data_IF_014163640655
#
_entry.id   IF_014163640655
#
_cell.length_a   1.000
_cell.length_b   1.000
_cell.length_c   1.000
_cell.angle_alpha   90.00
_cell.angle_beta   90.00
_cell.angle_gamma   90.00
#
_symmetry.space_group_name_H-M   'P 1'
#
loop_
_entity.id
_entity.type
_entity.pdbx_description
1 polymer ?
#
# COMPACT_ATOMS: atom_id res chain seq x y z
N UNK A 1 24.40 -26.93 -0.53
CA UNK A 1 23.90 -26.40 -0.50
C UNK A 1 22.62 -26.23 0.28
N UNK A 2 22.57 -25.99 1.41
CA UNK A 2 20.85 -26.09 1.71
C UNK A 2 19.83 -25.33 0.68
N UNK A 3 18.74 -25.65 0.06
CA UNK A 3 18.15 -24.48 -0.60
C UNK A 3 17.62 -23.63 -0.11
N UNK A 4 18.00 -22.26 -0.61
CA UNK A 4 17.12 -20.93 0.20
C UNK A 4 15.54 -20.70 -0.05
N UNK A 5 15.15 -20.54 1.12
CA UNK A 5 14.04 -20.87 1.65
C UNK A 5 13.37 -19.28 0.65
N UNK A 6 12.49 -19.81 0.35
CA UNK A 6 11.71 -18.56 -0.57
C UNK A 6 10.57 -18.24 0.44
N UNK A 7 10.60 -16.57 0.35
CA UNK A 7 9.56 -16.33 1.32
C UNK A 7 8.16 -15.09 0.17
N UNK A 8 7.10 -15.12 0.19
CA UNK A 8 6.25 -14.29 -0.72
C UNK A 8 5.69 -13.26 0.07
N UNK A 9 5.83 -11.70 0.00
CA UNK A 9 5.80 -10.54 0.66
C UNK A 9 4.45 -10.00 -0.71
N UNK A 10 3.29 -9.33 0.28
CA UNK A 10 2.55 -8.59 -0.10
C UNK A 10 2.94 -7.39 0.44
N UNK A 11 3.02 -6.42 -0.29
CA UNK A 11 2.77 -4.89 -0.17
C UNK A 11 1.79 -3.92 -1.05
N UNK A 12 1.38 -3.01 -0.96
CA UNK A 12 0.41 -2.16 -1.50
C UNK A 12 -0.14 -0.96 -1.01
N UNK A 13 -0.39 -0.44 -1.44
CA UNK A 13 -1.86 0.85 -0.39
C UNK A 13 -2.70 0.67 0.27
N UNK A 14 -3.41 1.24 1.27
CA UNK A 14 -4.49 0.78 2.22
C UNK A 14 -5.65 0.99 0.84
N UNK A 15 -6.91 0.13 0.94
CA UNK A 15 -8.04 0.44 0.18
C UNK A 15 -7.55 -0.57 -0.98
N UNK A 16 -6.24 -1.17 -1.46
CA UNK A 16 -5.86 -1.75 -3.00
C UNK A 16 -6.45 -3.11 -3.30
N UNK A 17 -7.02 -3.94 -2.09
CA UNK A 17 -7.50 -4.71 -2.49
C UNK A 17 -5.91 -6.36 -1.64
N UNK A 18 -5.00 -5.72 -0.75
CA UNK A 18 -3.85 -6.42 -0.17
C UNK A 18 -4.58 -7.41 0.68
N UNK A 19 -5.52 -7.44 1.19
CA UNK A 19 -6.17 -8.78 2.45
C UNK A 19 -6.45 -9.63 1.58
N UNK A 20 -6.90 -9.28 0.57
CA UNK A 20 -7.59 -10.62 -0.58
C UNK A 20 -6.68 -11.32 -1.23
N UNK A 21 -5.52 -10.37 -1.95
CA UNK A 21 -4.60 -10.79 -2.42
C UNK A 21 -3.56 -11.82 -1.36
N UNK A 22 -3.30 -11.21 -0.36
CA UNK A 22 -2.49 -11.77 0.61
C UNK A 22 -3.08 -13.44 1.40
N UNK A 23 -4.38 -13.52 1.39
CA UNK A 23 -5.30 -14.47 1.60
C UNK A 23 -5.32 -15.51 0.47
N UNK A 24 -5.44 -15.30 -0.90
CA UNK A 24 -5.15 -15.96 -2.30
C UNK A 24 -3.89 -16.30 -2.16
N UNK A 25 -3.01 -15.78 -2.09
CA UNK A 25 -1.40 -15.95 -2.01
C UNK A 25 -1.35 -17.73 -0.88
N UNK A 26 -1.78 -17.27 0.31
CA UNK A 26 -1.79 -17.98 1.04
C UNK A 26 -2.46 -19.29 1.18
N UNK A 27 -3.84 -19.26 0.32
CA UNK A 27 -4.32 -20.54 -0.32
C UNK A 27 -3.46 -21.17 -1.34
N UNK A 28 -2.77 -20.55 -2.35
CA UNK A 28 -2.13 -21.08 -2.98
C UNK A 28 -0.86 -21.57 -2.78
N UNK A 29 -0.02 -20.73 -2.11
CA UNK A 29 1.22 -21.25 -1.45
C UNK A 29 1.61 -21.35 -0.22
N UNK A 30 0.99 -21.53 0.80
CA UNK A 30 1.05 -21.04 2.09
C UNK A 30 1.42 -22.73 2.88
N UNK A 31 1.27 -24.06 2.10
CA UNK A 31 1.87 -25.12 2.61
C UNK A 31 3.18 -24.90 2.06
N UNK A 32 3.44 -24.21 1.64
CA UNK A 32 4.93 -24.73 0.63
C UNK A 32 5.67 -23.69 1.20
N UNK A 33 5.22 -22.20 1.30
CA UNK A 33 6.33 -21.05 2.08
C UNK A 33 5.59 -19.92 2.66
N UNK A 34 6.17 -19.45 3.39
CA UNK A 34 5.43 -18.27 4.07
C UNK A 34 4.79 -17.17 3.23
N UNK A 35 3.69 -16.85 3.32
CA UNK A 35 3.03 -15.65 2.39
C UNK A 35 3.02 -14.91 3.21
N UNK A 36 3.26 -13.39 3.48
CA UNK A 36 3.60 -12.38 4.43
C UNK A 36 3.40 -11.33 3.88
N UNK A 37 1.98 -10.25 4.86
CA UNK A 37 1.86 -9.49 4.66
C UNK A 37 2.43 -8.07 5.21
N UNK A 38 3.68 -8.42 4.58
CA UNK A 38 5.52 -7.08 5.60
C UNK A 38 6.11 -7.43 4.32
N UNK A 39 7.18 -6.19 4.58
CA UNK A 39 8.47 -6.61 4.06
C UNK A 39 9.78 -6.39 5.34
N UNK A 40 9.51 -4.51 5.19
CA UNK A 40 10.53 -4.22 6.40
C UNK A 40 9.65 -3.81 7.58
N UNK A 41 8.48 -2.98 6.51
CA UNK A 41 7.19 -2.60 7.75
C UNK A 41 6.04 -3.08 6.98
N UNK A 42 4.63 -3.01 7.91
CA UNK A 42 3.66 -3.84 7.40
C UNK A 42 3.30 -3.33 6.19
N UNK A 43 2.88 -4.11 5.23
CA UNK A 43 2.35 -3.93 3.86
C UNK A 43 1.74 -2.38 3.21
N UNK A 44 1.02 -1.79 3.87
CA UNK A 44 1.03 -0.25 3.70
C UNK A 44 1.89 0.91 4.11
N UNK A 45 2.92 0.67 4.57
CA UNK A 45 3.64 1.50 5.04
C UNK A 45 5.24 1.39 3.82
N UNK A 46 6.16 2.75 4.65
CA UNK A 46 6.94 2.86 3.26
C UNK A 46 8.28 1.75 4.29
N UNK A 47 8.90 1.12 2.81
CA UNK A 47 9.26 -0.08 3.24
C UNK A 47 11.01 0.75 3.08
N UNK A 48 11.73 0.08 3.63
CA UNK A 48 13.07 0.36 4.14
C UNK A 48 13.92 -1.19 4.53
N UNK A 49 15.52 -0.88 2.94
CA UNK A 49 16.09 -2.10 2.90
C UNK A 49 16.73 -2.46 3.96
N UNK A 50 17.37 -1.65 4.41
CA UNK A 50 18.14 -2.18 6.01
C UNK A 50 17.40 -2.98 7.22
N UNK A 51 16.12 -2.28 6.90
CA UNK A 51 14.99 -3.29 7.78
C UNK A 51 14.56 -4.66 7.19
N UNK A 52 14.84 -4.45 5.71
CA UNK A 52 14.83 -6.22 4.83
C UNK A 52 16.06 -6.99 5.40
N UNK A 53 17.01 -6.58 5.69
CA UNK A 53 17.96 -6.97 5.81
C UNK A 53 17.62 -7.92 7.06
N UNK A 54 17.04 -7.40 8.07
CA UNK A 54 16.91 -8.03 9.67
C UNK A 54 15.87 -9.03 9.81
N UNK A 55 14.97 -9.61 8.39
CA UNK A 55 14.46 -10.44 8.08
C UNK A 55 15.54 -11.88 7.63
N UNK A 56 15.02 -13.23 8.69
CA UNK A 56 16.14 -14.16 8.47
C UNK A 56 17.12 -14.26 7.77
N UNK A 57 18.49 -14.96 7.86
CA UNK A 57 18.96 -14.61 6.53
C UNK A 57 19.19 -16.15 5.98
N UNK A 58 19.21 -16.08 4.82
CA UNK A 58 19.48 -16.99 3.61
C UNK A 58 17.91 -17.23 3.04
N UNK A 59 17.04 -16.03 2.90
CA UNK A 59 15.65 -16.38 2.39
C UNK A 59 16.00 -15.19 1.55
N UNK A 60 15.17 -16.00 -0.01
CA UNK A 60 14.98 -15.38 -0.89
C UNK A 60 13.61 -14.74 -1.24
N UNK A 61 13.27 -13.26 -1.48
CA UNK A 61 12.32 -12.48 -1.31
C UNK A 61 11.43 -12.52 -2.51
N UNK A 62 9.92 -12.91 -2.85
CA UNK A 62 9.49 -12.39 -4.10
C UNK A 62 8.33 -11.75 -3.63
N UNK A 63 8.52 -10.51 -3.92
CA UNK A 63 7.54 -9.36 -3.97
C UNK A 63 6.59 -9.10 -4.72
N UNK A 64 4.74 -8.95 -4.41
CA UNK A 64 3.85 -8.47 -4.96
C UNK A 64 3.72 -6.96 -4.31
N UNK A 65 4.15 -5.90 -5.20
CA UNK A 65 3.39 -4.74 -5.35
C UNK A 65 1.85 -4.55 -5.60
N UNK A 66 0.76 -3.91 -4.78
CA UNK A 66 -0.47 -4.11 -5.38
C UNK A 66 -0.87 -2.44 -5.12
N UNK A 67 -1.34 -2.28 -6.50
CA UNK A 67 -1.86 -0.63 -6.29
C UNK A 67 -3.41 -1.00 -7.23
N UNK A 68 -4.14 0.25 -7.01
CA UNK A 68 -5.03 0.50 -7.22
C UNK A 68 -5.44 1.55 -8.11
N UNK A 69 -6.79 1.43 -8.84
CA UNK A 69 -6.80 3.24 -9.60
C UNK A 69 -6.84 4.23 -8.91
N UNK A 70 -6.18 5.08 -8.97
CA UNK A 70 -6.04 6.70 -7.98
C UNK A 70 -7.41 6.70 -7.85
N UNK A 71 -8.61 7.21 -8.76
CA UNK A 71 -9.95 7.78 -8.76
C UNK A 71 -10.52 6.66 -7.56
N UNK A 72 -10.50 5.28 -7.84
CA UNK A 72 -11.27 4.92 -6.92
C UNK A 72 -10.40 4.86 -5.87
N UNK A 73 -9.31 4.52 -5.78
CA UNK A 73 -8.22 4.91 -4.02
C UNK A 73 -8.36 5.90 -3.43
N UNK A 74 -8.65 7.20 -4.15
CA UNK A 74 -8.86 8.16 -2.78
C UNK A 74 -10.23 7.73 -2.32
N UNK A 75 -10.87 8.05 -3.58
CA UNK A 75 -12.61 7.58 -2.81
C UNK A 75 -12.95 6.13 -1.74
N UNK A 76 -12.46 5.51 -1.73
CA UNK A 76 -12.02 4.34 -1.07
C UNK A 76 -11.28 4.77 0.28
N UNK A 77 -10.29 5.60 0.29
CA UNK A 77 -9.36 6.11 1.32
C UNK A 77 -10.38 6.77 2.11
N UNK A 78 -10.91 8.19 1.59
CA UNK A 78 -11.96 9.19 2.02
C UNK A 78 -12.74 8.58 2.94
N UNK A 79 -13.64 7.51 2.24
CA UNK A 79 -14.29 6.82 3.00
C UNK A 79 -14.15 6.05 4.23
N UNK A 80 -12.85 5.38 4.38
CA UNK A 80 -12.56 4.65 5.38
C UNK A 80 -10.97 4.86 5.74
N UNK A 81 -10.79 6.26 6.16
CA UNK A 81 -9.30 6.71 6.74
C UNK A 81 -8.72 5.72 7.54
N UNK A 82 -8.97 4.61 7.51
CA UNK A 82 -7.58 3.82 8.51
C UNK A 82 -6.64 4.59 9.36
N UNK A 83 -6.47 4.92 10.61
CA UNK A 83 -5.44 5.16 11.38
C UNK A 83 -5.14 6.79 10.63
N UNK A 84 -5.94 7.52 10.30
CA UNK A 84 -5.85 9.04 9.95
C UNK A 84 -7.11 9.77 10.37
N UNK A 85 -7.27 9.49 11.87
CA UNK A 85 -8.42 10.31 12.17
C UNK A 85 -8.70 12.13 11.90
N UNK A 86 -7.19 12.64 11.64
CA UNK A 86 -7.92 13.71 11.24
C UNK A 86 -8.14 14.37 9.89
N UNK A 87 -8.39 13.40 9.11
CA UNK A 87 -8.91 12.95 7.75
C UNK A 87 -10.64 12.10 7.63
N UNK A 88 -11.23 11.74 8.66
CA UNK A 88 -12.16 11.37 8.87
C UNK A 88 -13.19 12.09 8.76
N UNK A 89 -14.57 11.86 8.21
CA UNK A 89 -15.92 12.27 7.98
C UNK A 89 -15.54 13.46 7.01
N UNK A 90 -14.58 13.68 6.06
CA UNK A 90 -14.48 15.24 5.28
C UNK A 90 -14.57 15.06 3.94
N UNK A 91 -15.79 16.20 3.36
CA UNK A 91 -15.77 16.03 2.17
C UNK A 91 -14.63 15.45 1.06
N UNK A 92 -14.93 15.23 -0.28
CA UNK A 92 -13.60 14.62 -1.05
C UNK A 92 -12.79 16.19 -1.13
N UNK A 93 -13.12 17.03 -1.55
CA UNK A 93 -12.25 18.62 -1.92
C UNK A 93 -11.67 18.79 -0.80
N UNK A 94 -11.98 18.93 0.36
CA UNK A 94 -10.93 18.93 1.68
C UNK A 94 -10.19 17.93 2.59
N UNK A 95 -10.65 16.72 1.87
CA UNK A 95 -9.86 15.61 1.95
C UNK A 95 -8.64 15.29 0.96
N UNK A 96 -8.75 15.53 -0.18
CA UNK A 96 -7.15 15.89 -1.04
C UNK A 96 -6.47 17.04 -0.90
N UNK A 97 -7.02 18.03 -0.52
CA UNK A 97 -5.91 19.14 -0.25
C UNK A 97 -5.63 19.26 1.24
N UNK A 98 -6.02 19.00 2.15
CA UNK A 98 -5.90 18.97 3.16
C UNK A 98 -4.32 18.26 3.54
N UNK A 99 -3.67 19.03 4.66
CA UNK A 99 -2.11 18.27 4.46
C UNK A 99 -2.30 17.11 5.42
N UNK A 100 -1.30 15.64 4.87
CA UNK A 100 -1.56 14.42 5.66
C UNK A 100 -0.88 14.95 7.20
N UNK A 101 -1.40 15.22 8.09
CA UNK A 101 -0.66 14.86 8.95
C UNK A 101 -1.45 15.48 10.49
N UNK A 102 -0.84 15.19 11.47
CA UNK A 102 -1.78 15.72 12.94
C UNK A 102 -0.55 16.78 13.75
N UNK A 103 -1.20 17.18 14.84
CA UNK A 103 -0.18 17.55 15.51
C UNK A 103 0.19 16.23 16.57
N UNK A 104 1.61 16.67 16.93
CA UNK A 104 2.18 15.73 18.12
C UNK A 104 1.70 16.11 19.07
N UNK A 105 1.53 15.07 20.29
CA UNK A 105 1.08 14.72 21.36
C UNK A 105 1.31 13.86 22.51
N UNK A 106 1.23 14.05 23.91
CA UNK A 106 1.34 12.90 24.81
C UNK A 106 3.30 12.86 24.78
N UNK A 107 3.68 11.73 25.02
CA UNK A 107 5.16 11.52 24.44
C UNK A 107 5.76 12.05 23.78
N UNK A 108 5.65 12.44 22.55
CA UNK A 108 5.87 12.66 21.34
C UNK A 108 6.16 14.31 21.64
N UNK A 109 5.90 14.84 22.21
CA UNK A 109 6.19 16.26 23.11
C UNK A 109 7.61 16.52 23.30
N UNK A 110 7.69 15.42 24.37
CA UNK A 110 8.69 15.43 24.99
C UNK A 110 10.06 14.35 24.80
N UNK A 111 9.84 13.64 23.29
CA UNK A 111 10.58 12.85 22.79
C UNK A 111 11.81 13.36 22.37
N UNK A 112 13.43 12.89 22.52
CA UNK A 112 14.35 13.64 21.66
C UNK A 112 14.19 12.81 20.11
N UNK A 113 14.06 13.63 19.15
CA UNK A 113 14.36 13.02 17.81
C UNK A 113 14.99 11.85 17.09
N UNK A 114 16.47 11.85 18.16
CA UNK A 114 16.90 10.76 18.05
C UNK A 114 16.48 9.24 18.57
N UNK A 115 15.09 9.62 19.16
CA UNK A 115 14.87 8.35 20.23
C UNK A 115 13.65 7.46 18.50
N UNK A 116 14.15 5.89 19.01
CA UNK A 116 13.75 5.30 17.47
C UNK A 116 11.79 5.30 18.44
N UNK A 117 10.99 5.24 17.69
CA UNK A 117 9.28 5.00 17.67
C UNK A 117 8.80 3.66 18.69
N UNK A 118 8.71 3.77 19.48
CA UNK A 118 8.38 2.65 20.33
C UNK A 118 6.61 2.17 20.01
N UNK A 119 6.63 1.03 19.29
CA UNK A 119 5.41 0.66 18.94
C UNK A 119 4.85 1.00 17.47
N UNK A 120 5.73 1.92 16.88
CA UNK A 120 5.55 2.13 15.09
C UNK A 120 6.16 1.93 14.26
N UNK A 121 6.23 0.24 14.29
CA UNK A 121 6.93 -0.69 12.99
C UNK A 121 8.38 0.38 12.67
N UNK A 122 8.84 0.20 13.19
CA UNK A 122 10.57 0.79 13.45
C UNK A 122 10.87 2.31 13.05
N UNK A 123 9.72 3.09 12.69
CA UNK A 123 9.86 4.72 12.70
C UNK A 123 10.72 4.67 13.70
N UNK A 124 11.53 6.01 12.70
CA UNK A 124 12.18 6.85 13.90
C UNK A 124 11.40 7.99 13.60
N UNK A 125 11.82 9.17 14.61
CA UNK A 125 10.42 10.43 14.96
C UNK A 125 10.45 11.34 13.96
N UNK A 126 11.53 11.26 12.71
CA UNK A 126 11.31 12.35 11.59
C UNK A 126 10.09 11.67 10.56
N UNK A 127 9.84 10.99 10.80
CA UNK A 127 9.30 9.52 9.70
C UNK A 127 7.98 9.59 10.16
N UNK A 128 7.07 9.45 10.92
CA UNK A 128 6.16 9.36 11.49
C UNK A 128 5.91 10.34 12.88
N UNK A 129 4.17 10.83 12.72
CA UNK A 129 3.47 11.33 13.76
C UNK A 129 2.06 10.23 14.17
N UNK A 130 1.95 10.04 15.39
CA UNK A 130 2.63 10.12 16.36
C UNK A 130 4.15 8.89 16.22
N UNK A 131 5.11 9.47 17.21
CA UNK A 131 6.22 8.48 17.47
C UNK A 131 5.60 7.25 18.42
N UNK A 132 5.14 8.11 19.21
CA UNK A 132 4.84 7.04 20.59
C UNK A 132 3.09 6.67 20.39
N UNK A 133 2.84 5.22 20.87
CA UNK A 133 1.58 4.69 20.60
C UNK A 133 0.72 5.57 22.19
N UNK A 134 0.61 6.60 22.36
CA UNK A 134 -0.61 6.90 23.05
C UNK A 134 -1.78 7.05 22.93
N UNK A 135 -2.72 6.80 24.00
CA UNK A 135 -4.06 6.97 23.78
C UNK A 135 -4.45 8.07 23.19
N UNK A 136 -4.28 8.56 21.92
CA UNK A 136 -4.91 9.82 21.17
C UNK A 136 -6.42 10.00 21.49
N UNK A 137 -6.91 10.68 22.05
CA UNK A 137 -8.64 11.26 22.34
C UNK A 137 -9.30 9.85 22.34
N UNK A 138 -8.99 8.95 23.11
CA UNK A 138 -9.86 7.35 23.65
C UNK A 138 -10.38 6.42 22.14
N UNK A 139 -9.47 7.02 21.04
CA UNK A 139 -9.67 6.38 19.96
C UNK A 139 -9.32 5.11 19.50
N UNK A 140 -10.19 4.25 18.65
CA UNK A 140 -10.11 2.70 18.74
C UNK A 140 -9.01 2.14 17.96
N UNK A 141 -8.50 3.13 16.74
CA UNK A 141 -7.46 2.80 16.05
C UNK A 141 -6.04 3.55 16.53
N UNK A 142 -4.99 3.27 16.53
CA UNK A 142 -3.25 4.22 16.55
C UNK A 142 -3.62 4.87 15.58
N UNK A 143 -3.29 6.30 15.35
CA UNK A 143 -3.22 7.57 14.42
C UNK A 143 -1.54 6.85 14.29
N UNK A 144 -1.35 6.73 12.58
CA UNK A 144 -0.06 6.55 11.81
C UNK A 144 -0.27 7.69 10.90
N UNK A 145 0.49 8.77 10.82
CA UNK A 145 0.81 9.86 9.57
C UNK A 145 2.75 9.89 9.21
N UNK A 146 2.72 8.68 8.52
CA UNK A 146 3.70 8.79 7.85
C UNK A 146 4.60 10.25 7.27
N UNK A 147 5.15 10.88 7.46
CA UNK A 147 5.99 11.79 6.61
C UNK A 147 6.79 11.70 6.01
N UNK A 148 7.78 12.96 4.94
CA UNK A 148 8.09 12.67 3.89
C UNK A 148 9.07 11.70 3.81
N UNK A 149 9.17 10.63 3.02
CA UNK A 149 10.51 9.59 2.95
C UNK A 149 11.81 10.08 3.23
N UNK A 150 12.13 11.54 2.58
CA UNK A 150 13.29 12.45 2.80
C UNK A 150 13.99 12.27 4.48
N UNK A 151 13.41 12.29 4.76
CA UNK A 151 13.27 12.22 6.19
C UNK A 151 13.39 13.58 7.21
N UNK A 152 12.91 14.16 6.66
CA UNK A 152 12.73 15.95 6.82
C UNK A 152 11.67 16.12 8.08
N UNK A 153 11.11 15.36 8.28
CA UNK A 153 10.49 15.89 9.48
C UNK A 153 9.28 16.67 9.04
N UNK A 154 8.64 16.89 7.81
CA UNK A 154 8.10 17.78 7.04
C UNK A 154 6.61 16.71 6.32
N UNK A 155 5.34 16.89 6.76
CA UNK A 155 4.14 16.43 6.35
C UNK A 155 3.94 16.08 4.85
N UNK A 156 3.45 15.48 4.16
CA UNK A 156 2.45 15.76 2.57
C UNK A 156 1.78 16.90 2.45
N UNK A 157 1.94 17.58 1.70
CA UNK A 157 0.83 18.92 1.17
C UNK A 157 -0.70 17.94 1.07
N UNK A 158 -0.58 16.83 0.76
CA UNK A 158 -2.27 16.25 0.71
C UNK A 158 -1.86 14.40 0.69
N UNK A 159 -3.00 13.73 0.74
CA UNK A 159 -3.39 12.42 0.59
C UNK A 159 -2.19 11.76 -0.54
N UNK A 160 -2.56 12.68 -1.95
CA UNK A 160 -2.26 12.28 -3.33
C UNK A 160 -0.70 12.19 -3.00
N UNK A 161 0.14 13.72 -2.71
CA UNK A 161 1.45 13.72 -2.53
C UNK A 161 2.17 12.25 -2.09
N UNK A 162 1.43 11.83 -1.00
CA UNK A 162 2.01 10.94 -0.31
C UNK A 162 1.83 9.66 -0.92
N UNK A 163 1.06 9.59 -1.59
CA UNK A 163 1.07 8.15 -2.58
C UNK A 163 2.03 8.34 -3.88
N UNK A 164 2.24 9.57 -4.43
CA UNK A 164 3.26 9.63 -5.74
C UNK A 164 4.53 8.59 -5.20
N UNK A 165 5.10 9.41 -3.48
CA UNK A 165 6.18 9.22 -2.75
C UNK A 165 5.66 7.13 -2.48
N UNK A 166 4.83 7.06 -1.78
CA UNK A 166 4.52 5.59 -1.78
C UNK A 166 4.62 4.10 -3.19
N UNK A 167 4.00 4.65 -4.26
CA UNK A 167 4.43 4.26 -5.40
C UNK A 167 5.92 4.04 -5.66
N UNK A 168 6.54 5.44 -5.72
CA UNK A 168 8.07 5.44 -5.90
C UNK A 168 8.64 4.39 -5.00
N UNK A 169 8.38 4.51 -3.55
CA UNK A 169 9.21 3.50 -2.71
C UNK A 169 8.36 1.97 -3.10
N UNK A 170 7.70 2.14 -2.94
CA UNK A 170 7.43 0.49 -3.10
C UNK A 170 7.58 -0.31 -4.43
N UNK A 171 8.40 0.74 -5.54
CA UNK A 171 8.93 -0.14 -6.94
C UNK A 171 10.50 0.36 -6.76
N UNK A 172 10.99 0.99 -6.24
CA UNK A 172 11.93 1.02 -5.33
C UNK A 172 12.97 -0.38 -4.82
N UNK A 173 11.69 -1.26 -3.96
CA UNK A 173 11.95 -2.67 -3.59
C UNK A 173 12.29 -4.10 -4.15
N UNK A 174 12.07 -3.48 -5.82
CA UNK A 174 13.02 -4.38 -6.56
C UNK A 174 14.35 -4.77 -6.58
N UNK A 175 14.73 -3.17 -6.14
CA UNK A 175 16.47 -3.70 -6.49
C UNK A 175 16.94 -3.93 -4.92
N UNK A 176 16.18 -3.91 -3.57
CA UNK A 176 16.75 -4.70 -2.36
C UNK A 176 17.56 -6.05 -2.82
N UNK A 177 18.65 -6.11 -1.89
CA UNK A 177 18.94 -7.34 -2.20
C UNK A 177 18.47 -8.47 -2.10
N UNK A 178 18.22 -8.87 -1.36
CA UNK A 178 17.24 -10.07 -1.01
C UNK A 178 15.67 -10.39 -2.18
N UNK A 179 15.65 -9.23 -2.99
CA UNK A 179 14.11 -9.58 -4.21
C UNK A 179 14.45 -10.19 -4.89
N UNK A 180 14.44 -11.56 -5.21
CA UNK A 180 14.58 -12.25 -6.33
C UNK A 180 13.57 -12.15 -7.58
N UNK A 181 12.20 -12.09 -7.34
CA UNK A 181 11.16 -11.32 -7.69
C UNK A 181 10.61 -9.92 -7.28
N UNK A 182 10.14 -9.46 -8.21
CA UNK A 182 9.03 -8.20 -7.69
C UNK A 182 8.07 -8.40 -9.11
N UNK A 183 6.71 -7.93 -8.73
CA UNK A 183 5.73 -7.71 -9.59
C UNK A 183 4.82 -6.53 -9.02
N UNK A 184 4.84 -5.42 -9.80
CA UNK A 184 3.81 -4.67 -9.28
C UNK A 184 2.53 -5.13 -10.55
N UNK A 185 1.27 -4.69 -9.37
CA UNK A 185 0.19 -5.27 -10.42
C UNK A 185 -1.05 -4.51 -9.88
N UNK A 186 -2.08 -4.17 -10.78
CA UNK A 186 -3.15 -3.50 -10.69
C UNK A 186 -4.34 -4.21 -10.45
N UNK A 187 -4.84 -3.59 -9.07
CA UNK A 187 -6.25 -4.37 -8.75
C UNK A 187 -7.18 -4.80 -9.68
N UNK A 188 -7.24 -3.93 -10.54
CA UNK A 188 -8.52 -3.81 -11.66
C UNK A 188 -8.29 -5.23 -12.64
N UNK A 189 -6.70 -5.17 -12.88
CA UNK A 189 -6.43 -6.04 -13.74
C UNK A 189 -6.59 -7.20 -13.04
N UNK A 190 -5.98 -7.54 -12.07
CA UNK A 190 -6.26 -9.00 -11.04
C UNK A 190 -7.74 -9.22 -10.78
N UNK A 191 -8.77 -8.17 -11.01
CA UNK A 191 -10.22 -8.48 -10.73
C UNK A 191 -10.62 -9.08 -12.56
N UNK A 192 -10.48 -8.01 -12.94
CA UNK A 192 -11.06 -8.36 -14.56
C UNK A 192 -10.25 -9.52 -15.53
N UNK A 193 -9.62 -9.65 -15.10
CA UNK A 193 -8.18 -10.61 -15.82
C UNK A 193 -8.42 -11.94 -15.06
N UNK A 194 -9.06 -12.12 -13.91
CA UNK A 194 -8.09 -13.19 -12.88
C UNK A 194 -6.61 -13.30 -12.74
N UNK A 195 -6.42 -13.85 -11.82
CA UNK A 195 -5.35 -14.28 -10.95
C UNK A 195 -4.34 -15.26 -11.55
N UNK A 196 -4.54 -16.13 -12.46
CA UNK A 196 -3.87 -16.94 -12.93
C UNK A 196 -2.68 -16.73 -13.44
N UNK A 197 -2.47 -15.29 -14.33
CA UNK A 197 -1.07 -14.82 -14.89
C UNK A 197 -0.04 -14.47 -13.68
N UNK A 198 -0.48 -13.82 -12.49
CA UNK A 198 0.33 -13.62 -11.53
C UNK A 198 0.58 -14.89 -10.66
N UNK A 199 -0.68 -15.96 -10.61
CA UNK A 199 0.20 -17.18 -10.06
C UNK A 199 1.07 -17.82 -10.93
N UNK A 200 0.94 -17.67 -12.15
CA UNK A 200 2.10 -18.61 -13.31
C UNK A 200 3.50 -18.24 -12.90
N UNK A 201 3.53 -16.92 -12.92
CA UNK A 201 4.49 -16.07 -12.65
C UNK A 201 5.66 -16.59 -11.35
N UNK A 202 4.45 -16.54 -10.24
CA UNK A 202 5.14 -16.93 -8.78
C UNK A 202 5.08 -18.42 -8.84
N UNK A 203 4.62 -19.24 -9.56
CA UNK A 203 5.27 -20.41 -9.88
C UNK A 203 6.79 -20.40 -10.58
N UNK A 204 6.68 -19.45 -11.67
CA UNK A 204 8.03 -19.88 -12.66
C UNK A 204 9.34 -19.07 -11.93
N UNK A 205 8.49 -18.26 -10.85
CA UNK A 205 9.93 -17.44 -10.16
C UNK A 205 10.37 -18.08 -8.89
N UNK A 206 9.53 -18.89 -8.71
CA UNK A 206 9.29 -19.75 -7.51
C UNK A 206 9.72 -21.22 -7.63
N UNK A 207 9.24 -22.05 -8.18
CA UNK A 207 9.29 -23.37 -9.08
C UNK A 207 8.74 -24.12 -7.99
N UNK A 208 7.79 -23.06 -7.17
CA UNK A 208 6.60 -24.10 -6.34
C UNK A 208 5.34 -24.17 -6.98
N UNK A 209 4.62 -25.05 -7.01
CA UNK A 209 3.50 -25.31 -7.25
C UNK A 209 1.85 -24.64 -6.61
N UNK A 210 1.14 -24.20 -7.11
CA UNK A 210 0.04 -23.38 -6.35
C UNK A 210 -0.89 -24.57 -6.32
N UNK A 211 -1.64 -24.60 -5.34
CA UNK A 211 -2.44 -25.51 -4.47
C UNK A 211 -3.95 -24.92 -4.65
N UNK A 212 -4.30 -24.27 -5.45
CA UNK A 212 -5.08 -23.58 -5.15
C UNK A 212 -6.00 -23.40 -7.21
N UNK A 213 -7.38 -22.56 -6.65
CA UNK A 213 -7.71 -22.54 -7.74
C UNK A 213 -7.77 -20.75 -8.53
N UNK A 214 -6.98 -20.53 -9.00
CA UNK A 214 -6.76 -18.84 -9.77
C UNK A 214 -8.30 -18.53 -9.51
N UNK A 215 -8.22 -17.05 -9.14
CA UNK A 215 -9.84 -16.51 -8.84
C UNK A 215 -9.84 -16.32 -10.70
N UNK A 216 -11.40 -16.01 -11.25
CA UNK A 216 -11.77 -16.20 -12.73
C UNK A 216 -11.75 -14.64 -12.63
N UNK A 217 -11.90 -14.31 -14.43
CA UNK A 217 -12.24 -12.63 -14.25
C UNK A 217 -13.58 -12.63 -13.52
N UNK A 218 -13.49 -11.46 -13.41
CA UNK A 218 -14.89 -10.69 -12.96
C UNK A 218 -15.00 -9.72 -13.10
N UNK A 219 -16.48 -9.13 -13.15
CA UNK A 219 -17.14 -7.41 -13.32
C UNK A 219 -16.29 -6.48 -11.89
N UNK A 220 -15.55 -5.17 -12.45
CA UNK A 220 -15.43 -4.59 -11.45
C UNK A 220 -16.80 -4.04 -10.82
N UNK A 221 -17.02 -3.80 -10.36
CA UNK A 221 -18.12 -2.53 -9.69
C UNK A 221 -17.39 -1.66 -9.16
N UNK A 222 -18.02 -0.80 -9.59
CA UNK A 222 -16.93 0.67 -9.95
C UNK A 222 -18.46 1.31 -9.22
N UNK A 223 -18.29 2.89 -8.51
CA UNK A 223 -19.46 4.00 -8.02
C UNK A 223 -19.40 5.06 -8.98
N UNK A 224 -20.44 5.44 -8.93
CA UNK A 224 -20.63 6.42 -10.02
C UNK A 224 -19.70 7.59 -8.74
N UNK A 225 -19.25 8.06 -9.65
CA UNK A 225 -17.80 9.17 -8.92
C UNK A 225 -18.34 10.43 -9.55
N UNK A 226 -18.78 11.71 -8.78
CA UNK A 226 -18.60 12.63 -9.39
C UNK A 226 -17.94 13.71 -10.04
N UNK A 227 -18.39 14.53 -11.06
CA UNK A 227 -17.42 14.89 -12.08
C UNK A 227 -16.30 15.86 -11.99
N UNK A 228 -16.80 16.64 -11.09
CA UNK A 228 -15.80 17.79 -10.83
C UNK A 228 -14.83 17.16 -9.40
N UNK A 229 -14.81 15.87 -8.97
CA UNK A 229 -14.09 15.26 -8.18
C UNK A 229 -12.95 14.39 -9.21
N UNK A 230 -13.88 14.23 -10.48
CA UNK A 230 -12.77 13.58 -11.55
C UNK A 230 -12.17 14.53 -11.95
N UNK A 231 -12.45 15.60 -12.58
CA UNK A 231 -11.72 17.06 -13.53
C UNK A 231 -10.35 17.39 -12.23
N UNK A 232 -10.74 17.09 -11.06
CA UNK A 232 -10.39 17.58 -9.89
C UNK A 232 -8.39 16.63 -9.68
N UNK A 233 -9.36 15.73 -9.76
CA UNK A 233 -8.09 14.53 -9.48
C UNK A 233 -7.15 14.59 -10.94
N UNK A 234 -7.98 14.25 -12.28
CA UNK A 234 -7.38 14.45 -12.95
C UNK A 234 -6.02 15.73 -13.72
N UNK A 235 -6.48 16.75 -12.73
CA UNK A 235 -5.49 18.53 -13.12
C UNK A 235 -4.62 18.30 -11.83
N UNK A 236 -4.81 17.37 -10.66
CA UNK A 236 -3.94 17.43 -9.33
C UNK A 236 -3.03 16.02 -9.62
N UNK A 237 -3.08 14.85 -9.70
CA UNK A 237 -2.72 13.81 -9.63
C UNK A 237 -1.26 13.75 -10.41
N UNK A 238 -0.33 13.60 -9.38
CA UNK A 238 0.84 12.90 -10.38
C UNK A 238 0.80 12.16 -11.14
N UNK A 239 0.76 12.56 -12.64
CA UNK A 239 0.46 11.55 -13.14
C UNK A 239 1.85 10.62 -14.05
N UNK A 240 2.85 11.40 -13.77
CA UNK A 240 4.03 11.08 -14.28
C UNK A 240 4.25 9.98 -13.40
N UNK A 241 4.16 9.63 -12.01
CA UNK A 241 4.44 8.89 -10.88
C UNK A 241 3.41 7.43 -11.23
N UNK A 242 2.06 7.46 -11.41
CA UNK A 242 0.77 7.03 -11.52
C UNK A 242 1.23 6.63 -12.82
N UNK A 243 1.79 6.69 -13.97
CA UNK A 243 2.08 5.85 -14.86
C UNK A 243 3.35 4.90 -14.60
N UNK A 244 4.18 5.10 -14.09
CA UNK A 244 5.14 3.68 -13.47
C UNK A 244 4.51 2.72 -12.99
N UNK A 245 3.07 2.49 -12.49
CA UNK A 245 2.05 1.72 -12.56
C UNK A 245 1.27 1.50 -13.61
N UNK A 246 1.06 1.84 -14.78
CA UNK A 246 0.03 1.44 -15.40
C UNK A 246 -0.81 2.25 -14.94
N UNK A 247 -1.11 3.02 -14.68
CA UNK A 247 -2.17 4.50 -14.82
C UNK A 247 -2.04 5.75 -15.11
N UNK A 248 -3.43 6.21 -16.25
CA UNK A 248 -3.67 7.19 -16.73
C UNK A 248 -4.11 8.04 -16.63
N UNK A 249 -4.56 9.58 -16.93
CA UNK A 249 -5.86 10.29 -16.97
C UNK A 249 -7.40 9.54 -17.27
N UNK A 250 -6.83 9.21 -18.45
CA UNK A 250 -8.27 8.04 -19.27
C UNK A 250 -8.51 6.91 -18.47
N UNK A 251 -7.91 6.65 -17.50
CA UNK A 251 -8.06 5.61 -16.34
C UNK A 251 -9.36 5.57 -15.76
N UNK A 252 -10.37 6.74 -15.81
CA UNK A 252 -11.61 6.90 -15.21
C UNK A 252 -12.41 5.58 -14.95
N UNK A 253 -12.62 5.83 -13.63
CA UNK A 253 -14.11 4.33 -13.38
C UNK A 253 -14.85 5.04 -14.36
N UNK A 254 -15.78 3.80 -15.08
CA UNK A 254 -17.03 3.66 -15.83
C UNK A 254 -17.77 3.68 -14.72
N UNK A 255 -19.05 3.79 -14.73
CA UNK A 255 -19.87 3.58 -13.95
C UNK A 255 -20.32 2.34 -14.31
N UNK A 256 -21.33 1.57 -13.49
CA UNK A 256 -22.01 0.19 -14.02
C UNK A 256 -22.99 0.82 -14.61
N UNK A 257 -22.81 -0.07 -16.29
CA UNK A 257 -24.20 -0.06 -17.11
C UNK A 257 -25.39 -0.42 -16.56
N UNK A 258 -26.14 0.81 -16.57
CA UNK A 258 -27.44 0.68 -16.16
C UNK A 258 -28.42 -0.27 -17.00
N UNK A 259 -28.15 -0.66 -17.48
CA UNK A 259 -28.41 -1.83 -18.84
C UNK A 259 -28.04 -3.27 -17.88
N UNK A 260 -27.58 -3.31 -16.64
CA UNK A 260 -27.56 -4.78 -16.18
C UNK A 260 -27.93 -4.92 -14.89
N UNK A 261 -29.34 -4.08 -14.53
CA UNK A 261 -29.99 -4.76 -13.32
C UNK A 261 -31.29 -5.21 -13.67
#
# INVERSE_FOLDING_TARGET
>A
EQPKKKTIHLIGERHSGTNWMTNHLTDCFGKQTRVIDRLSRYKHWFQEENEAKLMPPGSDMIVVAQFRNPYSWVEALRHIPYHMPLHRDLDWHTFVTKPYTMPRFGLDLEADPKDPCVGADNYTWPEIIPCHQDHYMGQREFPIYELNHDKSGTPYPSVIDLRADKIKNFLEVKDYERVKFFRAVRYEAMVQGGTEWLIREIEQATGLTADCTPFPPAPLRMRGLDDDYLDWIRGHMDWETEKLIGYHPDNVPLPPNEDTQ
#
